data_IF_518688443693
#
_entry.id   IF_518688443693
#
_cell.length_a   1.000
_cell.length_b   1.000
_cell.length_c   1.000
_cell.angle_alpha   90.00
_cell.angle_beta   90.00
_cell.angle_gamma   90.00
#
_symmetry.space_group_name_H-M   'P 1'
#
loop_
_entity.id
_entity.type
_entity.pdbx_description
1 polymer ?
#
# COMPACT_ATOMS: atom_id res chain seq x y z
N UNK A 1 -32.27 -7.30 -8.39
CA UNK A 1 -30.90 -7.63 -8.98
C UNK A 1 -29.48 -6.84 -9.31
N UNK A 2 -28.84 -6.68 -8.32
CA UNK A 2 -28.24 -5.35 -9.03
C UNK A 2 -27.06 -6.33 -9.47
N UNK A 3 -26.82 -5.87 -10.87
CA UNK A 3 -25.52 -6.16 -11.79
C UNK A 3 -24.43 -5.67 -11.35
N UNK A 4 -23.75 -6.10 -10.56
CA UNK A 4 -22.38 -5.81 -10.46
C UNK A 4 -21.92 -6.23 -11.57
N UNK A 5 -21.54 -5.09 -12.22
CA UNK A 5 -20.63 -5.07 -13.30
C UNK A 5 -19.33 -5.30 -13.02
N UNK A 6 -18.49 -5.64 -12.94
CA UNK A 6 -17.13 -6.23 -12.58
C UNK A 6 -16.46 -4.89 -13.12
N UNK A 7 -15.73 -4.08 -12.58
CA UNK A 7 -14.52 -3.45 -13.38
C UNK A 7 -13.41 -4.45 -12.85
N UNK A 8 -13.58 -4.82 -14.30
CA UNK A 8 -12.35 -5.63 -14.98
C UNK A 8 -11.28 -5.05 -15.08
N UNK A 9 -9.86 -4.64 -14.16
CA UNK A 9 -8.88 -3.87 -14.74
C UNK A 9 -7.89 -4.33 -15.35
N UNK A 10 -7.48 -3.89 -16.54
CA UNK A 10 -7.31 -4.84 -17.25
C UNK A 10 -5.47 -5.23 -16.89
N UNK A 11 -4.80 -5.34 -15.72
CA UNK A 11 -4.06 -5.67 -15.31
C UNK A 11 -3.71 -6.57 -14.38
N UNK A 12 -2.81 -7.09 -14.36
CA UNK A 12 -2.35 -8.19 -13.79
C UNK A 12 -1.73 -7.57 -12.24
N UNK A 13 -2.14 -8.37 -11.17
CA UNK A 13 -1.80 -8.04 -9.52
C UNK A 13 -0.55 -9.02 -9.18
N UNK A 14 0.28 -8.73 -8.53
CA UNK A 14 1.65 -9.47 -8.03
C UNK A 14 1.12 -9.79 -5.99
N UNK A 15 0.57 -10.92 -6.17
CA UNK A 15 0.67 -10.51 -4.62
C UNK A 15 2.27 -10.94 -3.71
N UNK A 16 2.87 -11.19 -4.03
CA UNK A 16 4.44 -10.71 -3.59
C UNK A 16 5.33 -9.29 -3.66
N UNK A 17 4.95 -8.57 -5.15
CA UNK A 17 5.39 -7.21 -5.08
C UNK A 17 4.08 -6.10 -4.47
N UNK A 18 3.13 -6.74 -4.22
CA UNK A 18 1.58 -5.76 -4.21
C UNK A 18 1.71 -4.59 -5.26
N UNK A 19 1.96 -4.95 -6.24
CA UNK A 19 1.74 -4.26 -7.27
C UNK A 19 0.95 -4.57 -8.57
N UNK A 20 0.37 -3.57 -8.96
CA UNK A 20 -0.54 -3.76 -10.41
C UNK A 20 0.52 -3.61 -11.61
N UNK A 21 0.47 -4.71 -12.91
CA UNK A 21 1.33 -4.23 -13.79
C UNK A 21 0.31 -5.12 -15.15
N UNK A 22 1.22 -5.14 -16.27
CA UNK A 22 0.63 -5.23 -17.37
C UNK A 22 0.88 -5.50 -18.35
N UNK A 23 2.18 -6.83 -17.78
CA UNK A 23 3.14 -7.68 -18.71
C UNK A 23 2.59 -8.90 -18.43
N UNK A 24 3.04 -10.25 -19.07
CA UNK A 24 2.80 -11.29 -18.92
C UNK A 24 3.22 -11.48 -17.45
N UNK A 25 4.61 -11.03 -17.12
CA UNK A 25 5.26 -11.42 -15.58
C UNK A 25 5.54 -10.36 -15.11
N UNK A 26 5.30 -10.31 -13.79
CA UNK A 26 5.81 -9.38 -12.68
C UNK A 26 6.91 -8.42 -12.58
N UNK A 27 7.11 -6.98 -13.52
CA UNK A 27 8.72 -6.63 -14.18
C UNK A 27 9.70 -6.65 -12.82
N UNK A 28 9.04 -6.63 -11.36
CA UNK A 28 10.03 -7.04 -10.11
C UNK A 28 10.33 -7.72 -9.85
N UNK A 29 9.79 -8.93 -9.64
CA UNK A 29 9.72 -10.38 -9.22
C UNK A 29 9.58 -11.24 -10.20
N UNK A 30 9.55 -11.14 -11.51
CA UNK A 30 9.16 -12.24 -12.18
C UNK A 30 8.45 -12.98 -12.46
N UNK A 31 7.38 -13.14 -11.45
CA UNK A 31 6.04 -14.05 -10.84
C UNK A 31 5.04 -13.59 -11.86
N UNK A 32 4.02 -14.81 -12.28
CA UNK A 32 2.98 -14.42 -12.58
C UNK A 32 1.99 -14.42 -11.50
N UNK A 33 1.00 -13.53 -11.87
CA UNK A 33 -0.10 -12.84 -10.91
C UNK A 33 -1.01 -12.99 -11.40
N UNK A 34 -2.46 -12.83 -10.72
CA UNK A 34 -3.83 -12.71 -11.28
C UNK A 34 -4.45 -11.81 -11.63
N UNK A 35 -5.37 -11.77 -12.34
CA UNK A 35 -6.35 -10.20 -12.68
C UNK A 35 -6.14 -9.76 -11.62
N UNK A 36 -6.07 -8.42 -11.49
CA UNK A 36 -6.43 -7.39 -10.43
C UNK A 36 -8.16 -6.97 -10.04
N UNK A 37 -8.38 -7.37 -8.78
CA UNK A 37 -9.48 -6.73 -8.04
C UNK A 37 -8.93 -5.13 -7.67
N UNK A 38 -10.81 -4.68 -7.44
CA UNK A 38 -10.89 -3.50 -6.71
C UNK A 38 -9.79 -3.27 -5.30
N UNK A 39 -10.37 -4.67 -4.27
CA UNK A 39 -9.73 -4.85 -3.28
C UNK A 39 -8.36 -5.21 -2.87
N UNK A 40 -7.50 -5.67 -3.95
CA UNK A 40 -6.18 -6.22 -3.71
C UNK A 40 -5.34 -5.14 -3.32
N UNK A 41 -4.53 -5.69 -2.35
CA UNK A 41 -3.76 -4.52 -1.46
C UNK A 41 -2.39 -3.66 -2.41
N UNK A 42 -2.19 -2.49 -2.48
CA UNK A 42 -1.26 -1.85 -3.01
C UNK A 42 -0.72 -1.53 -2.15
N UNK A 43 1.40 -1.86 -2.32
CA UNK A 43 1.64 -1.51 -1.33
C UNK A 43 1.81 0.43 -1.65
N UNK A 44 2.00 1.11 -0.45
CA UNK A 44 1.95 2.62 -0.50
C UNK A 44 3.56 3.35 -0.09
N UNK A 45 3.47 2.64 1.12
CA UNK A 45 5.00 3.37 1.80
C UNK A 45 5.37 2.33 2.60
N UNK A 46 6.26 2.76 2.95
CA UNK A 46 7.22 2.56 4.21
C UNK A 46 7.13 3.66 5.29
N UNK A 47 6.97 3.60 6.50
CA UNK A 47 7.46 4.73 7.88
C UNK A 47 7.54 3.97 8.87
N UNK A 48 8.60 4.64 9.53
CA UNK A 48 9.28 4.41 10.89
C UNK A 48 8.17 4.58 11.76
N UNK A 49 8.63 4.85 12.62
CA UNK A 49 7.60 5.23 13.96
C UNK A 49 7.14 6.17 14.38
N UNK A 50 7.97 7.22 13.65
CA UNK A 50 8.10 8.71 13.89
C UNK A 50 7.06 9.10 13.01
N UNK A 51 6.88 9.13 11.60
CA UNK A 51 6.37 9.07 10.19
C UNK A 51 4.93 8.22 10.48
N UNK A 52 5.02 6.88 10.92
CA UNK A 52 3.68 6.40 10.72
C UNK A 52 2.41 7.20 10.77
N UNK A 53 2.34 8.02 12.31
CA UNK A 53 0.99 8.63 13.00
C UNK A 53 1.05 9.47 11.70
N UNK A 54 1.78 10.41 10.68
CA UNK A 54 1.13 11.23 10.03
C UNK A 54 0.27 10.35 8.98
N UNK A 55 0.68 9.37 8.46
CA UNK A 55 0.49 9.21 7.48
C UNK A 55 -0.69 7.97 7.62
N UNK A 56 -0.91 7.94 9.14
CA UNK A 56 -2.56 7.17 9.28
C UNK A 56 -3.33 8.39 9.66
N UNK A 57 -3.36 9.60 10.06
CA UNK A 57 -4.01 10.84 10.17
C UNK A 57 -4.33 11.52 8.60
N UNK A 58 -3.45 11.21 7.80
CA UNK A 58 -3.39 11.74 6.43
C UNK A 58 -4.75 10.55 5.84
N UNK A 59 -4.72 9.02 6.20
CA UNK A 59 -5.29 7.70 5.14
C UNK A 59 -6.34 8.23 5.93
N UNK A 60 -6.62 8.71 7.47
CA UNK A 60 -8.19 8.44 7.79
C UNK A 60 -8.99 9.87 7.70
N UNK A 61 -8.59 10.79 7.17
CA UNK A 61 -8.68 12.19 6.79
C UNK A 61 -9.17 12.05 5.95
N UNK A 62 -8.53 11.53 4.52
CA UNK A 62 -9.11 11.21 3.23
C UNK A 62 -10.69 10.21 2.99
N UNK A 63 -9.98 9.41 3.91
CA UNK A 63 -10.87 8.25 4.15
C UNK A 63 -10.73 7.10 3.13
N UNK A 64 -9.11 6.95 3.06
CA UNK A 64 -8.46 5.74 2.21
C UNK A 64 -8.25 4.77 3.48
N UNK A 65 -9.10 3.62 2.96
CA UNK A 65 -8.49 2.35 4.29
C UNK A 65 -7.43 1.84 3.75
N UNK A 66 -7.04 1.52 4.47
CA UNK A 66 -5.49 1.06 4.93
C UNK A 66 -5.08 -0.41 5.57
N UNK A 67 -4.32 -0.98 4.85
CA UNK A 67 -3.06 -1.99 6.07
C UNK A 67 -2.48 -1.55 6.00
N UNK A 68 -2.27 -1.91 7.59
CA UNK A 68 -0.63 -1.50 8.34
C UNK A 68 0.02 -2.98 8.28
N UNK A 69 0.99 -2.84 7.94
CA UNK A 69 1.89 -4.09 9.11
C UNK A 69 3.48 -4.01 9.45
N UNK A 70 3.48 -4.16 10.69
CA UNK A 70 4.96 -3.82 11.34
C UNK A 70 5.88 -4.96 10.92
N UNK A 71 6.86 -4.78 10.72
CA UNK A 71 7.97 -5.38 10.52
C UNK A 71 8.53 -6.56 11.42
N UNK A 72 9.10 -5.98 12.76
CA UNK A 72 9.60 -6.65 14.03
C UNK A 72 8.71 -7.55 14.76
N UNK A 73 7.39 -6.76 14.71
CA UNK A 73 6.06 -7.13 15.74
C UNK A 73 6.19 -7.23 16.89
N UNK A 74 5.76 -6.63 17.70
CA UNK A 74 5.18 -6.19 19.30
C UNK A 74 6.54 -6.77 20.15
N UNK A 75 6.58 -7.93 20.20
CA UNK A 75 7.76 -8.68 21.12
C UNK A 75 9.22 -8.60 20.76
N UNK A 76 9.25 -8.46 19.61
CA UNK A 76 11.14 -7.90 19.19
C UNK A 76 11.03 -6.74 19.12
N UNK A 77 9.67 -5.59 18.41
CA UNK A 77 10.28 -3.75 19.13
C UNK A 77 10.24 -3.64 20.99
N UNK A 78 10.08 -4.41 21.43
CA UNK A 78 9.97 -4.11 23.00
C UNK A 78 11.25 -4.56 23.14
N UNK A 79 12.34 -4.97 22.93
CA UNK A 79 13.66 -5.96 22.95
C UNK A 79 14.49 -4.83 22.31
N UNK A 80 14.51 -4.32 20.97
CA UNK A 80 15.46 -3.58 20.25
C UNK A 80 15.28 -2.24 20.30
N UNK A 81 14.28 -1.60 20.84
CA UNK A 81 13.24 -0.17 20.31
C UNK A 81 12.75 -0.34 19.41
N UNK A 82 11.47 0.86 19.61
CA UNK A 82 10.70 1.39 18.78
C UNK A 82 11.09 1.99 17.26
N UNK A 83 12.51 2.78 17.50
CA UNK A 83 13.18 3.42 16.58
C UNK A 83 13.88 1.92 15.00
N UNK A 84 13.67 1.16 15.68
CA UNK A 84 13.59 0.09 14.61
C UNK A 84 12.53 -0.88 14.40
N UNK A 85 11.50 -0.14 14.21
CA UNK A 85 10.09 -0.82 13.80
C UNK A 85 10.04 0.30 12.53
N UNK A 86 9.63 -0.49 11.42
CA UNK A 86 9.04 0.24 10.43
C UNK A 86 7.40 -0.75 9.95
N UNK A 87 6.53 0.55 9.41
CA UNK A 87 5.59 -0.38 8.72
C UNK A 87 5.13 -0.12 8.00
N UNK A 88 5.13 -1.66 6.72
CA UNK A 88 4.46 -1.20 5.75
C UNK A 88 2.75 -0.80 5.62
N UNK A 89 2.25 0.38 4.73
CA UNK A 89 0.86 0.92 4.25
C UNK A 89 0.66 0.10 2.77
N UNK A 90 -0.29 -0.84 2.81
CA UNK A 90 -1.36 -1.00 1.44
C UNK A 90 -3.00 -0.33 1.81
N UNK A 91 -2.77 0.16 0.27
CA UNK A 91 -3.97 0.56 0.10
C UNK A 91 -4.59 0.15 -1.41
N UNK A 92 -5.86 -0.33 -0.87
CA UNK A 92 -6.95 -1.09 -2.42
C UNK A 92 -6.55 -0.24 -3.53
N UNK A 93 -6.52 -1.16 -4.51
CA UNK A 93 -6.14 -0.93 -6.04
C UNK A 93 -7.16 0.58 -6.47
N UNK A 94 -8.53 0.18 -5.85
CA UNK A 94 -9.59 1.12 -6.59
C UNK A 94 -8.82 2.68 -5.65
N UNK A 95 -8.71 2.57 -4.37
CA UNK A 95 -8.61 3.81 -3.56
C UNK A 95 -6.97 4.34 -4.44
N UNK A 96 -5.99 3.42 -4.18
CA UNK A 96 -5.24 4.07 -5.35
C UNK A 96 -5.31 4.42 -6.41
N UNK A 97 -6.15 4.28 -6.97
CA UNK A 97 -6.08 5.03 -7.96
C UNK A 97 -7.29 6.05 -8.17
N UNK A 98 -8.22 6.11 -7.23
CA UNK A 98 -9.32 6.97 -7.25
C UNK A 98 -8.42 8.65 -6.25
N UNK A 99 -7.72 8.66 -5.41
CA UNK A 99 -6.57 8.89 -4.81
C UNK A 99 -5.70 9.65 -5.30
N UNK A 100 -4.76 8.98 -6.11
CA UNK A 100 -3.49 8.50 -7.07
C UNK A 100 -2.65 9.80 -6.82
N UNK A 101 -3.22 10.68 -7.21
CA UNK A 101 -2.61 12.35 -7.10
C UNK A 101 -1.98 12.82 -5.41
N UNK A 102 -3.14 12.47 -4.74
CA UNK A 102 -3.10 12.85 -3.34
C UNK A 102 -2.28 12.49 -2.66
N UNK A 103 -1.98 10.83 -2.99
CA UNK A 103 -1.61 10.17 -2.74
C UNK A 103 0.17 10.25 -3.08
N UNK A 104 0.40 10.63 -4.13
CA UNK A 104 1.90 10.97 -4.69
C UNK A 104 2.72 12.19 -4.40
N UNK A 105 1.73 13.51 -3.79
CA UNK A 105 2.20 14.79 -3.23
C UNK A 105 2.71 14.13 -2.08
N UNK A 106 1.50 13.33 -0.98
CA UNK A 106 1.91 13.47 0.63
C UNK A 106 3.17 12.61 0.77
N UNK A 107 3.52 11.49 -0.41
CA UNK A 107 4.96 10.62 -0.29
C UNK A 107 6.35 11.52 -0.59
N UNK A 108 5.49 12.40 -1.89
CA UNK A 108 6.81 13.40 -1.87
C UNK A 108 7.25 14.40 -0.60
N UNK A 109 6.22 14.75 -0.08
CA UNK A 109 6.12 15.78 0.79
C UNK A 109 6.69 15.11 1.96
N UNK A 110 6.60 14.02 2.40
CA UNK A 110 7.21 13.46 3.51
C UNK A 110 8.80 12.57 2.70
N UNK A 111 9.00 12.56 1.64
CA UNK A 111 10.42 12.48 1.64
C UNK A 111 11.56 13.20 1.64
N UNK A 112 10.84 14.84 1.32
CA UNK A 112 11.82 16.07 1.73
C UNK A 112 11.86 16.59 3.04
N UNK A 113 11.54 15.52 4.08
CA UNK A 113 11.98 16.05 5.40
C UNK A 113 13.00 15.43 6.32
N UNK A 114 13.52 13.99 5.17
CA UNK A 114 14.16 13.59 5.62
C UNK A 114 15.94 13.84 5.33
#
# INVERSE_FOLDING_TARGET
MGDSTQYIMKEHYCPHCFAPYKEELCPTCGTRGNLSTPEDPIYYMEADYFLSPRIEDFLKETGIPYLKKGELGAGLTTRIGFSFEHDHYFIPLKAYKDFEEELKLFRQAVKTQE
#
